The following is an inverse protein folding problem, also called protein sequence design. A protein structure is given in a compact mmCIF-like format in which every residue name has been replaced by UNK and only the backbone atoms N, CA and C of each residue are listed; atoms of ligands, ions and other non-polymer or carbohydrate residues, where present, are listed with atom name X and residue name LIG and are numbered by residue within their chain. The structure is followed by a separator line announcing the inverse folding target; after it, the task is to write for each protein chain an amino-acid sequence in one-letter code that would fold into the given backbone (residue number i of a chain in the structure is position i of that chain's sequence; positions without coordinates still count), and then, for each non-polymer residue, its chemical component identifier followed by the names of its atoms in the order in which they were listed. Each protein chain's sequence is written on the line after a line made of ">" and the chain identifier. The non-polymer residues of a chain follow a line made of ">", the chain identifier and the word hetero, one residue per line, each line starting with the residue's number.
data_IF_321790382927
#
_entry.id   IF_321790382927
#
_cell.length_a   1.000
_cell.length_b   1.000
_cell.length_c   1.000
_cell.angle_alpha   90.00
_cell.angle_beta   90.00
_cell.angle_gamma   90.00
#
_symmetry.space_group_name_H-M   'P 1'
#
loop_
_entity.id
_entity.type
_entity.pdbx_description
1 polymer ?
#
# COMPACT_ATOMS: atom_id res chain seq x y z
N UNK A 1 -44.71 -57.42 35.84
CA UNK A 1 -45.15 -56.65 36.35
C UNK A 1 -44.48 -54.94 36.02
N UNK A 2 -44.50 -54.00 35.60
CA UNK A 2 -43.85 -52.27 35.84
C UNK A 2 -43.42 -51.78 34.76
N UNK A 3 -43.23 -52.19 33.36
CA UNK A 3 -44.26 -50.40 33.20
C UNK A 3 -43.76 -48.87 33.51
N UNK A 4 -42.48 -48.30 32.53
CA UNK A 4 -41.92 -47.87 33.24
C UNK A 4 -41.49 -46.76 31.41
N UNK A 5 -42.46 -45.64 31.04
CA UNK A 5 -42.33 -45.26 29.98
C UNK A 5 -41.71 -43.62 29.95
N UNK A 6 -41.07 -43.56 29.08
CA UNK A 6 -40.86 -41.85 29.23
C UNK A 6 -39.31 -41.02 29.23
N UNK A 7 -38.95 -41.15 28.37
CA UNK A 7 -38.07 -39.57 27.87
C UNK A 7 -37.59 -39.76 26.82
N UNK A 8 -37.97 -39.57 25.62
CA UNK A 8 -37.67 -38.83 24.52
C UNK A 8 -37.70 -37.42 24.72
N UNK A 9 -37.11 -36.45 24.40
CA UNK A 9 -37.16 -35.16 24.36
C UNK A 9 -35.99 -35.00 24.80
N UNK A 10 -34.71 -34.55 24.74
CA UNK A 10 -34.00 -32.99 24.87
C UNK A 10 -32.66 -33.11 23.96
N UNK A 11 -32.60 -33.48 22.83
CA UNK A 11 -31.59 -32.93 22.41
C UNK A 11 -31.88 -32.20 20.77
N UNK A 12 -32.20 -30.65 21.31
CA UNK A 12 -32.60 -29.54 20.10
C UNK A 12 -32.41 -28.68 21.23
N UNK A 13 -31.16 -28.17 21.28
CA UNK A 13 -30.98 -26.68 20.89
C UNK A 13 -29.23 -26.36 21.59
N UNK A 14 -28.31 -26.64 20.43
CA UNK A 14 -27.15 -25.94 20.93
C UNK A 14 -26.21 -25.69 19.21
N UNK A 15 -26.89 -24.95 18.89
CA UNK A 15 -26.36 -24.30 17.45
C UNK A 15 -26.63 -23.40 17.61
N UNK A 16 -25.71 -22.67 18.82
CA UNK A 16 -25.06 -21.31 18.59
C UNK A 16 -23.71 -21.02 17.55
N UNK A 17 -23.99 -21.05 16.85
CA UNK A 17 -23.52 -19.94 15.65
C UNK A 17 -22.43 -19.41 16.01
N UNK A 18 -21.12 -19.45 16.39
CA UNK A 18 -20.24 -19.23 16.92
C UNK A 18 -19.59 -17.89 15.38
N UNK A 19 -20.29 -17.45 15.14
CA UNK A 19 -20.30 -16.16 13.87
C UNK A 19 -18.41 -15.69 14.90
N UNK A 20 -17.53 -16.27 14.11
CA UNK A 20 -16.32 -15.83 14.33
C UNK A 20 -16.28 -14.10 13.50
N UNK A 21 -16.66 -12.91 13.67
CA UNK A 21 -16.30 -11.56 12.90
C UNK A 21 -14.45 -12.00 12.51
N UNK A 22 -14.05 -12.61 11.70
CA UNK A 22 -12.69 -12.44 11.38
C UNK A 22 -12.54 -10.79 10.66
N UNK A 23 -12.39 -9.96 11.45
CA UNK A 23 -12.10 -8.36 11.12
C UNK A 23 -10.90 -8.85 10.26
N UNK A 24 -10.27 -8.43 9.55
CA UNK A 24 -9.30 -8.67 8.81
C UNK A 24 -8.30 -7.40 8.88
N UNK A 25 -7.33 -7.89 10.25
CA UNK A 25 -6.23 -7.04 10.46
C UNK A 25 -5.44 -6.75 9.45
N UNK A 26 -5.82 -6.84 8.04
CA UNK A 26 -4.98 -6.09 6.71
C UNK A 26 -3.75 -5.79 6.68
N UNK A 27 -2.85 -5.14 7.96
CA UNK A 27 -2.17 -4.16 7.98
C UNK A 27 -1.04 -5.30 8.88
N UNK A 28 -1.55 -6.66 9.57
CA UNK A 28 -0.92 -7.26 10.04
C UNK A 28 0.01 -8.56 8.79
N UNK A 29 -1.45 -8.54 8.12
CA UNK A 29 -1.23 -9.96 7.42
C UNK A 29 -0.29 -9.49 5.72
N UNK A 30 -0.44 -8.58 5.57
CA UNK A 30 0.50 -7.86 4.75
C UNK A 30 2.31 -8.10 5.00
N UNK A 31 2.57 -7.17 5.96
CA UNK A 31 3.47 -7.11 6.62
C UNK A 31 4.29 -8.32 6.99
N UNK A 32 3.57 -9.51 7.22
CA UNK A 32 3.87 -10.38 7.18
C UNK A 32 3.96 -11.86 6.24
N UNK A 33 3.60 -11.26 5.39
CA UNK A 33 3.42 -12.15 3.65
C UNK A 33 4.35 -12.39 3.17
N UNK A 34 4.83 -13.38 2.69
CA UNK A 34 5.51 -13.68 1.31
C UNK A 34 6.00 -12.44 0.08
N UNK A 35 4.54 -11.50 0.02
CA UNK A 35 4.18 -10.66 -1.12
C UNK A 35 5.43 -9.34 -0.89
N UNK A 36 4.80 -9.00 0.49
CA UNK A 36 6.22 -8.38 1.53
C UNK A 36 7.32 -8.52 1.18
N UNK A 37 7.98 -9.48 1.27
CA UNK A 37 9.50 -10.21 0.97
C UNK A 37 9.86 -10.02 -0.20
N UNK A 38 9.11 -10.42 -0.97
CA UNK A 38 9.19 -9.63 -2.64
C UNK A 38 9.27 -8.54 -2.95
N UNK A 39 8.10 -7.44 -2.52
CA UNK A 39 8.05 -5.94 -2.71
C UNK A 39 9.38 -5.55 -2.46
N UNK A 40 9.87 -5.90 -0.79
CA UNK A 40 10.87 -4.83 -0.33
C UNK A 40 11.79 -5.62 -1.05
N UNK A 41 12.46 -7.17 -1.59
CA UNK A 41 13.52 -6.98 -2.28
C UNK A 41 13.54 -6.30 -3.62
N UNK A 42 12.50 -6.51 -4.14
CA UNK A 42 12.27 -5.43 -5.53
C UNK A 42 12.82 -4.35 -5.09
N UNK A 43 11.99 -3.53 -4.02
CA UNK A 43 12.50 -2.37 -4.18
C UNK A 43 13.47 -1.65 -3.85
N UNK A 44 14.34 -2.40 -2.79
CA UNK A 44 15.59 -2.56 -2.59
C UNK A 44 16.59 -2.48 -3.60
N UNK A 45 16.48 -3.36 -4.50
CA UNK A 45 17.33 -4.04 -5.56
C UNK A 45 17.19 -2.75 -6.67
N UNK A 46 15.84 -2.06 -6.54
CA UNK A 46 15.73 -1.19 -7.39
C UNK A 46 16.68 0.22 -7.12
N UNK A 47 16.69 0.32 -6.02
CA UNK A 47 16.99 1.27 -5.26
C UNK A 47 19.06 1.26 -5.59
N UNK A 48 19.55 0.18 -5.06
CA UNK A 48 20.97 -0.22 -5.18
C UNK A 48 21.02 -0.49 -6.88
N UNK A 49 20.68 -0.76 -7.87
CA UNK A 49 20.58 -0.70 -9.06
C UNK A 49 20.65 0.84 -9.96
N UNK A 50 19.34 1.61 -9.44
CA UNK A 50 19.15 2.90 -9.83
C UNK A 50 20.86 4.13 -9.20
N UNK A 51 21.21 3.60 -7.87
CA UNK A 51 22.33 4.32 -7.86
C UNK A 51 23.57 3.83 -8.15
N UNK A 52 23.58 2.95 -8.78
CA UNK A 52 24.96 1.98 -9.11
C UNK A 52 24.67 2.77 -10.51
N UNK A 53 23.56 3.14 -11.38
CA UNK A 53 23.43 3.10 -12.45
C UNK A 53 23.76 5.25 -12.64
N UNK A 54 23.39 5.69 -11.47
CA UNK A 54 23.70 6.95 -11.70
C UNK A 54 24.93 7.85 -11.73
N UNK A 55 25.83 7.00 -10.89
CA UNK A 55 27.10 7.27 -10.21
C UNK A 55 28.00 6.57 -11.35
N UNK A 56 27.53 5.68 -12.30
CA UNK A 56 28.04 5.28 -13.36
C UNK A 56 27.88 5.24 -14.45
N UNK A 57 26.99 4.57 -15.49
CA UNK A 57 26.94 4.68 -16.57
C UNK A 57 26.35 5.97 -16.91
N UNK A 58 25.27 5.99 -16.09
CA UNK A 58 24.28 7.05 -16.46
C UNK A 58 24.79 9.07 -16.00
N UNK A 59 26.21 8.40 -15.13
CA UNK A 59 26.73 9.91 -15.58
C UNK A 59 28.29 10.40 -17.02
N UNK A 60 28.24 9.05 -17.22
CA UNK A 60 28.83 9.13 -18.55
C UNK A 60 27.91 9.26 -19.75
N UNK A 61 26.69 9.12 -19.71
CA UNK A 61 26.04 8.96 -20.70
C UNK A 61 25.60 10.61 -20.92
N UNK A 62 25.17 10.98 -19.70
CA UNK A 62 24.73 12.28 -19.59
C UNK A 62 25.53 13.65 -19.98
N UNK A 63 26.56 12.86 -20.31
CA UNK A 63 28.30 13.93 -20.85
C UNK A 63 27.81 13.88 -22.01
N UNK A 64 27.29 13.44 -22.67
CA UNK A 64 27.13 12.76 -24.29
C UNK A 64 26.02 13.89 -24.78
N UNK A 65 25.09 13.87 -24.25
CA UNK A 65 24.01 14.50 -24.57
C UNK A 65 23.55 15.88 -24.59
N UNK A 66 22.85 16.33 -25.38
CA UNK A 66 22.50 18.07 -25.78
C UNK A 66 21.91 18.38 -24.97
N UNK A 67 22.45 19.59 -24.66
CA UNK A 67 22.03 20.90 -23.41
C UNK A 67 20.79 20.37 -23.47
N UNK A 68 19.53 20.50 -23.95
CA UNK A 68 18.46 20.49 -23.94
C UNK A 68 17.96 18.53 -23.13
N UNK A 69 18.46 17.52 -23.47
CA UNK A 69 18.60 16.60 -23.12
C UNK A 69 19.25 16.03 -21.96
N UNK A 70 20.27 17.11 -21.57
CA UNK A 70 20.84 16.88 -20.30
C UNK A 70 20.33 17.97 -19.35
N UNK A 71 19.54 18.44 -19.58
CA UNK A 71 18.38 19.35 -18.36
C UNK A 71 17.58 18.25 -18.19
N UNK A 72 16.96 17.63 -18.90
CA UNK A 72 15.64 16.71 -18.94
C UNK A 72 16.16 15.33 -18.13
N UNK A 73 17.21 14.75 -18.81
CA UNK A 73 18.16 13.72 -17.48
C UNK A 73 18.30 13.97 -15.89
N UNK A 74 18.76 15.26 -15.96
CA UNK A 74 18.89 15.76 -14.28
C UNK A 74 17.58 15.69 -13.78
N UNK A 75 16.17 16.67 -14.83
CA UNK A 75 15.30 16.72 -14.05
C UNK A 75 14.37 15.47 -13.52
N UNK A 76 14.69 14.11 -14.59
CA UNK A 76 14.26 12.72 -14.89
C UNK A 76 14.69 12.52 -13.97
N UNK A 77 16.63 12.21 -13.69
CA UNK A 77 16.69 11.72 -12.29
C UNK A 77 16.46 11.83 -10.91
N UNK A 78 16.07 13.56 -10.94
CA UNK A 78 15.67 14.00 -9.18
C UNK A 78 14.27 13.20 -9.29
N UNK A 79 13.78 13.28 -9.99
CA UNK A 79 11.74 12.75 -9.67
C UNK A 79 12.30 10.50 -9.27
N UNK A 80 13.12 10.09 -10.27
CA UNK A 80 13.45 8.83 -10.05
C UNK A 80 14.02 8.64 -8.61
N UNK A 81 14.60 9.23 -8.13
CA UNK A 81 15.42 9.40 -7.10
C UNK A 81 14.09 9.74 -6.09
N UNK A 82 13.90 10.64 -6.05
CA UNK A 82 12.66 11.25 -4.75
C UNK A 82 11.53 10.34 -5.06
N UNK A 83 10.78 9.21 -6.04
CA UNK A 83 10.26 8.61 -6.14
C UNK A 83 10.87 6.70 -5.38
N UNK A 84 11.76 6.95 -5.55
CA UNK A 84 12.53 5.91 -4.96
C UNK A 84 12.80 5.76 -3.36
N UNK A 85 13.03 6.92 -3.13
CA UNK A 85 13.37 7.51 -1.49
C UNK A 85 11.82 6.81 -0.67
N UNK A 86 10.44 7.74 -1.71
CA UNK A 86 8.99 7.67 -0.98
C UNK A 86 8.92 6.00 -0.76
N UNK A 87 9.25 5.06 -1.99
CA UNK A 87 9.12 4.58 -1.71
C UNK A 87 10.20 3.16 -0.52
N UNK A 88 11.26 3.38 -0.43
CA UNK A 88 12.24 2.83 0.25
C UNK A 88 11.65 3.56 1.66
N UNK A 89 11.07 4.58 1.98
CA UNK A 89 10.78 4.99 3.52
C UNK A 89 9.61 3.91 3.85
N UNK A 90 8.61 4.12 2.88
CA UNK A 90 7.18 3.35 3.27
C UNK A 90 7.98 1.93 3.27
N UNK A 91 8.48 1.10 2.65
CA UNK A 91 9.07 -0.41 2.79
C UNK A 91 9.76 -0.46 4.13
N UNK A 92 10.62 0.67 4.55
CA UNK A 92 11.07 0.34 6.03
C UNK A 92 9.77 0.57 7.36
N UNK A 93 9.12 1.15 7.25
CA UNK A 93 7.90 1.83 7.82
C UNK A 93 7.07 0.17 8.29
N UNK A 94 7.10 -0.51 7.03
CA UNK A 94 6.07 -1.86 7.31
C UNK A 94 7.19 -2.89 7.55
N UNK A 95 8.89 -2.79 7.50
CA UNK A 95 9.24 -3.96 8.08
C UNK A 95 9.57 -3.88 9.45
N UNK A 96 9.47 -2.27 9.99
CA UNK A 96 9.50 -2.10 11.49
C UNK A 96 8.19 -2.72 12.56
N UNK A 97 6.92 -2.54 11.21
CA UNK A 97 5.96 -3.02 12.23
C UNK A 97 5.83 -4.63 12.14
N UNK A 98 6.85 -5.13 11.07
CA UNK A 98 6.99 -6.59 11.30
C UNK A 98 7.76 -7.10 12.08
N UNK A 99 8.88 -6.50 12.37
CA UNK A 99 9.74 -6.46 13.54
C UNK A 99 9.54 -6.38 14.72
N UNK A 100 8.23 -5.23 15.03
CA UNK A 100 7.45 -4.82 16.42
C UNK A 100 7.71 -3.81 16.68
N UNK A 101 8.92 -3.37 15.93
CA UNK A 101 9.76 -2.03 16.42
C UNK A 101 9.20 -1.00 16.07
N UNK A 102 7.57 -1.08 15.54
CA UNK A 102 6.86 0.54 15.41
C UNK A 102 5.09 -0.40 14.84
N UNK A 103 4.28 0.21 15.84
CA UNK A 103 2.93 0.02 16.15
C UNK A 103 2.08 0.13 15.02
N UNK A 104 0.93 -0.54 14.21
CA UNK A 104 0.39 -1.13 13.00
C UNK A 104 -0.67 0.81 13.30
N UNK A 105 -0.63 1.49 14.21
CA UNK A 105 -1.52 2.37 14.35
C UNK A 105 -0.17 4.04 13.86
N UNK A 106 1.22 3.64 14.60
CA UNK A 106 2.12 4.54 14.35
C UNK A 106 2.45 4.75 12.40
N UNK A 107 2.82 3.53 12.19
CA UNK A 107 2.80 3.46 10.72
C UNK A 107 1.77 4.03 9.64
N UNK A 108 0.60 4.02 10.24
CA UNK A 108 -0.93 4.52 9.29
C UNK A 108 -0.92 6.16 9.67
N UNK A 109 -0.17 6.41 10.68
CA UNK A 109 0.07 8.48 10.59
C UNK A 109 0.46 8.70 9.10
N UNK A 110 0.13 10.00 8.99
CA UNK A 110 0.24 10.98 7.47
C UNK A 110 1.62 10.77 7.75
N UNK A 111 2.38 11.32 8.20
CA UNK A 111 4.14 11.50 7.78
C UNK A 111 4.81 10.17 7.44
N UNK A 112 4.18 9.13 7.77
CA UNK A 112 5.05 7.21 7.62
C UNK A 112 3.91 7.14 6.24
N UNK A 113 2.91 7.49 5.29
CA UNK A 113 1.76 7.32 4.24
C UNK A 113 2.69 7.89 3.29
N UNK A 114 2.42 6.29 1.86
CA UNK A 114 3.12 7.25 0.80
C UNK A 114 2.32 8.37 -0.01
N UNK A 115 2.87 9.76 -0.41
CA UNK A 115 2.15 10.59 -0.54
C UNK A 115 1.23 10.45 -1.84
N UNK A 116 0.55 10.58 -1.99
CA UNK A 116 -0.95 10.63 -2.89
C UNK A 116 -0.01 11.59 -4.47
N UNK A 117 0.56 12.34 -4.13
CA UNK A 117 1.64 13.03 -4.76
C UNK A 117 1.98 12.28 -6.36
N UNK A 118 0.98 12.18 -7.37
CA UNK A 118 1.70 11.49 -8.52
C UNK A 118 2.77 12.82 -8.93
N UNK A 119 4.27 12.17 -9.07
CA UNK A 119 4.93 12.92 -9.86
C UNK A 119 4.55 13.32 -11.03
N UNK A 120 4.13 13.94 -11.79
CA UNK A 120 3.79 14.32 -13.11
C UNK A 120 4.72 13.86 -13.84
N UNK A 121 4.26 12.86 -14.57
CA UNK A 121 5.29 12.05 -15.63
C UNK A 121 5.20 13.28 -16.72
N UNK A 122 6.56 13.83 -17.18
CA UNK A 122 7.06 14.66 -18.39
C UNK A 122 7.00 14.20 -19.34
N UNK A 123 6.48 14.81 -20.84
CA UNK A 123 7.19 13.52 -22.16
C UNK A 123 8.18 13.43 -21.57
N UNK A 124 8.54 11.66 -21.62
CA UNK A 124 9.80 11.53 -21.80
C UNK A 124 10.68 12.14 -23.19
N UNK A 125 11.76 13.04 -22.64
CA UNK A 125 12.69 13.50 -23.70
C UNK A 125 13.04 12.54 -24.94
N UNK A 126 12.88 12.12 -25.91
CA UNK A 126 13.35 11.52 -27.10
C UNK A 126 14.88 11.07 -27.34
N UNK A 127 15.81 11.59 -26.69
CA UNK A 127 17.21 11.59 -26.62
C UNK A 127 18.01 10.91 -24.89
N UNK A 128 16.76 10.81 -24.15
CA UNK A 128 17.26 10.24 -22.77
C UNK A 128 17.81 8.76 -22.49
N UNK A 129 18.88 8.15 -22.12
CA UNK A 129 19.59 7.01 -22.03
C UNK A 129 18.40 6.24 -22.08
N UNK A 130 18.44 4.82 -22.65
CA UNK A 130 17.34 3.89 -22.40
C UNK A 130 17.42 3.41 -20.68
N UNK A 131 18.53 3.19 -20.64
CA UNK A 131 18.57 2.58 -18.96
C UNK A 131 17.51 3.30 -18.36
N UNK A 132 17.87 4.88 -18.17
CA UNK A 132 17.29 5.70 -17.18
C UNK A 132 15.58 5.46 -17.63
N UNK A 133 15.02 5.75 -18.60
CA UNK A 133 13.37 5.44 -19.01
C UNK A 133 13.29 4.08 -18.52
N UNK A 134 13.80 2.87 -18.23
CA UNK A 134 13.99 1.63 -17.81
C UNK A 134 13.48 1.83 -16.22
N UNK A 135 14.30 2.42 -15.88
CA UNK A 135 14.58 2.35 -14.41
C UNK A 135 13.18 3.31 -13.57
N UNK A 136 13.06 4.66 -14.86
CA UNK A 136 12.03 5.43 -14.42
C UNK A 136 10.29 4.26 -14.38
N UNK A 137 10.43 3.56 -15.66
CA UNK A 137 9.29 2.90 -15.69
C UNK A 137 9.26 1.73 -14.84
N UNK A 138 10.00 1.08 -14.22
CA UNK A 138 10.14 0.17 -12.92
C UNK A 138 9.88 0.67 -11.76
N UNK A 139 10.17 2.32 -11.46
CA UNK A 139 9.96 2.94 -10.51
C UNK A 139 8.67 3.39 -10.13
N UNK A 140 8.04 3.55 -11.30
CA UNK A 140 6.47 3.73 -11.23
C UNK A 140 5.60 2.99 -11.15
N UNK A 141 6.11 1.37 -12.14
CA UNK A 141 5.13 0.73 -11.58
C UNK A 141 5.22 0.30 -10.01
N UNK A 142 6.20 0.06 -9.40
CA UNK A 142 6.63 0.00 -8.10
C UNK A 142 5.78 1.06 -7.19
N UNK A 143 6.04 1.76 -7.51
CA UNK A 143 5.44 3.09 -6.93
C UNK A 143 3.64 3.15 -6.98
N UNK A 144 2.99 2.78 -7.80
CA UNK A 144 1.81 2.30 -7.70
C UNK A 144 1.31 1.06 -6.96
N UNK A 145 2.01 0.10 -7.36
CA UNK A 145 1.92 -1.26 -6.25
C UNK A 145 1.87 -0.52 -4.64
N UNK A 146 2.58 0.14 -4.26
CA UNK A 146 3.00 0.27 -3.22
C UNK A 146 1.98 1.30 -2.48
N UNK A 147 1.34 2.08 -3.11
CA UNK A 147 0.76 3.17 -3.44
C UNK A 147 -0.72 2.36 -3.15
N UNK A 148 -1.11 1.22 -4.07
CA UNK A 148 -2.21 0.34 -3.78
C UNK A 148 -2.51 0.43 -2.70
N UNK A 149 -1.14 -0.80 -1.73
CA UNK A 149 -0.81 -1.68 -0.78
C UNK A 149 -1.14 -0.48 0.49
N UNK A 150 -0.59 0.87 0.39
CA UNK A 150 -1.06 1.56 1.78
C UNK A 150 -2.25 2.64 1.68
N UNK A 151 -2.92 2.44 0.35
CA UNK A 151 -4.23 2.93 0.80
C UNK A 151 -5.38 1.81 1.00
N UNK A 152 -4.99 0.31 0.66
CA UNK A 152 -5.74 -0.66 1.40
C UNK A 152 -5.54 -1.27 2.87
N UNK A 153 -4.26 -1.04 3.25
CA UNK A 153 -3.85 -1.07 4.36
C UNK A 153 -4.39 0.23 5.39
N UNK A 154 -4.28 1.50 4.72
CA UNK A 154 -4.32 2.21 5.48
C UNK A 154 -5.50 3.46 5.73
N UNK A 155 -6.38 3.05 4.57
CA UNK A 155 -7.37 4.37 4.19
C UNK A 155 -8.47 3.79 4.14
N UNK A 156 -8.91 2.61 4.99
CA UNK A 156 -10.41 2.47 5.66
C UNK A 156 -10.44 3.34 6.54
N UNK A 157 -9.12 3.32 7.71
CA UNK A 157 -9.26 3.92 8.49
C UNK A 157 -9.68 5.35 8.80
N UNK A 158 -9.63 5.99 7.87
CA UNK A 158 -10.22 7.25 7.45
C UNK A 158 -11.46 7.95 7.26
N UNK A 159 -12.21 6.61 6.36
CA UNK A 159 -13.51 6.31 6.00
C UNK A 159 -14.49 6.39 7.31
N UNK A 160 -13.96 5.56 8.05
CA UNK A 160 -14.81 4.95 9.33
C UNK A 160 -14.96 6.18 10.53
N UNK A 161 -14.13 7.24 10.55
CA UNK A 161 -14.10 8.29 11.17
C UNK A 161 -15.53 9.42 11.27
N UNK A 162 -16.11 8.99 10.30
CA UNK A 162 -17.10 10.09 10.11
C UNK A 162 -18.84 9.54 10.09
N UNK A 163 -19.48 10.36 10.42
CA UNK A 163 -20.69 9.42 10.27
C UNK A 163 -21.20 8.70 8.97
N UNK A 164 -21.54 7.46 8.76
CA UNK A 164 -21.78 7.15 7.56
C UNK A 164 -22.99 7.87 6.97
N UNK A 165 -22.67 8.53 5.78
CA UNK A 165 -23.57 9.05 4.79
C UNK A 165 -24.72 8.45 4.90
N UNK A 166 -24.85 6.93 4.45
CA UNK A 166 -26.32 6.20 3.99
C UNK A 166 -26.79 5.74 5.39
N UNK A 167 -26.07 5.64 6.69
CA UNK A 167 -26.78 5.35 7.55
C UNK A 167 -27.40 6.74 8.37
N UNK A 168 -27.01 7.62 8.21
CA UNK A 168 -27.59 8.77 8.50
C UNK A 168 -29.01 8.75 7.45
N UNK A 169 -28.63 8.91 6.37
CA UNK A 169 -30.14 8.88 4.96
C UNK A 169 -30.77 7.84 5.58
N UNK A 170 -30.57 6.29 5.83
CA UNK A 170 -31.61 5.49 6.10
C UNK A 170 -32.26 5.62 7.43
N UNK A 171 -31.88 6.74 8.35
CA UNK A 171 -32.03 7.24 9.63
C UNK A 171 -33.45 7.96 9.63
N UNK A 172 -32.83 8.89 8.56
CA UNK A 172 -33.63 10.30 8.18
C UNK A 172 -35.10 9.78 7.59
N UNK A 173 -34.75 8.93 6.19
CA UNK A 173 -35.89 7.55 6.21
C UNK A 173 -36.99 6.94 7.06
N UNK A 174 -36.36 6.34 8.19
CA UNK A 174 -37.06 5.34 9.22
C UNK A 174 -37.64 6.61 9.84
N UNK A 175 -37.17 7.61 10.66
CA UNK A 175 -37.88 8.88 11.36
C UNK A 175 -38.99 9.09 10.04
N UNK A 176 -38.95 9.33 8.48
CA UNK A 176 -40.26 10.04 7.74
C UNK A 176 -41.17 8.77 7.89
N UNK A 177 -41.07 8.20 7.87
CA UNK A 177 -41.89 6.65 7.72
C UNK A 177 -42.39 6.11 8.89
N UNK A 178 -41.28 5.92 9.84
CA UNK A 178 -42.02 5.63 11.23
C UNK A 178 -43.01 6.34 11.88
N UNK A 179 -43.89 6.80 11.79
CA UNK A 179 -44.74 7.61 12.28
C UNK A 179 -46.39 7.00 12.41
#
# INVERSE_FOLDING_TARGET
>A
MGVGIGRREQCMSELTASGSSVSPSSTGDFSRSELFDRTFQEGMELVEDTAAYLDGDGRRESKLLSRAAALAYAAESMKLTTRLMQIASWLLVQRAVREGDMSPQAAGERRHRLADRRIETTPTHAELPIALVEYLVRSEKLYDRVLYLDRRMYGDAAVTAGPNPVQSQIDRLAAAFGG
#
